data_IF_831387148953
#
_entry.id   IF_831387148953
#
_cell.length_a   1.000
_cell.length_b   1.000
_cell.length_c   1.000
_cell.angle_alpha   90.00
_cell.angle_beta   90.00
_cell.angle_gamma   90.00
#
_symmetry.space_group_name_H-M   'P 1'
#
loop_
_entity.id
_entity.type
_entity.pdbx_description
1 polymer ?
#
# COMPACT_ATOMS: atom_id res chain seq x y z
N UNK A 1 4.39 -23.16 -7.45
CA UNK A 1 2.68 -22.96 -7.74
C UNK A 1 2.70 -21.84 -8.28
N UNK A 2 2.71 -20.65 -7.86
CA UNK A 2 1.91 -19.29 -8.36
C UNK A 2 2.97 -19.24 -9.74
N UNK A 3 4.19 -19.20 -9.57
CA UNK A 3 5.16 -19.10 -10.96
C UNK A 3 4.86 -19.69 -11.62
N UNK A 4 4.82 -21.50 -11.55
CA UNK A 4 4.25 -22.63 -12.28
C UNK A 4 3.27 -22.29 -13.21
N UNK A 5 2.02 -21.54 -12.32
CA UNK A 5 0.50 -20.91 -13.17
C UNK A 5 1.06 -19.21 -14.00
N UNK A 6 2.10 -18.76 -14.11
CA UNK A 6 2.52 -17.47 -14.74
C UNK A 6 1.94 -16.43 -14.12
N UNK A 7 1.92 -16.61 -12.81
CA UNK A 7 0.99 -15.48 -11.74
C UNK A 7 2.31 -14.41 -11.66
N UNK A 8 2.38 -13.26 -12.01
CA UNK A 8 3.56 -12.08 -11.60
C UNK A 8 3.41 -11.56 -10.20
N UNK A 9 2.53 -11.32 -9.93
CA UNK A 9 2.19 -10.44 -8.98
C UNK A 9 1.07 -11.22 -7.61
N UNK A 10 1.58 -10.46 -6.67
CA UNK A 10 1.09 -11.14 -5.29
C UNK A 10 0.63 -9.92 -4.10
N UNK A 11 -0.54 -9.95 -3.46
CA UNK A 11 -0.92 -8.61 -2.58
C UNK A 11 -0.60 -9.44 -1.09
N UNK A 12 0.73 -9.01 -0.55
CA UNK A 12 0.94 -8.93 1.18
C UNK A 12 1.15 -8.36 1.95
N UNK A 13 0.48 -8.56 3.37
CA UNK A 13 0.39 -7.80 4.00
C UNK A 13 -0.73 -6.69 4.33
N UNK A 14 -1.68 -7.31 3.43
CA UNK A 14 -3.04 -6.82 3.17
C UNK A 14 -3.62 -6.50 4.77
N UNK A 15 -4.70 -6.04 5.50
CA UNK A 15 -4.72 -5.35 7.02
C UNK A 15 -5.62 -7.00 7.14
N UNK A 16 -6.19 -6.73 6.47
CA UNK A 16 -7.20 -8.28 7.22
C UNK A 16 -6.21 -9.68 7.62
N UNK A 17 -4.91 -9.48 6.68
CA UNK A 17 -4.07 -11.11 6.71
C UNK A 17 -3.26 -10.55 8.32
N UNK A 18 -3.14 -9.14 8.56
CA UNK A 18 -2.59 -9.08 9.95
C UNK A 18 -3.23 -9.02 10.82
N UNK A 19 -4.52 -8.52 10.59
CA UNK A 19 -5.18 -8.47 11.92
C UNK A 19 -6.41 -9.70 12.33
N UNK A 20 -6.77 -10.50 11.29
CA UNK A 20 -7.67 -11.91 11.32
C UNK A 20 -6.90 -12.93 11.46
N UNK A 21 -5.78 -13.21 10.97
CA UNK A 21 -4.82 -13.94 10.32
C UNK A 21 -3.57 -13.87 11.47
N UNK A 22 -3.12 -12.71 12.07
CA UNK A 22 -2.18 -12.71 13.24
C UNK A 22 -0.67 -12.81 12.25
N UNK A 23 -0.66 -12.21 11.17
CA UNK A 23 0.31 -12.15 10.21
C UNK A 23 1.54 -11.02 10.77
N UNK A 24 2.08 -11.12 11.66
CA UNK A 24 3.11 -10.30 11.68
C UNK A 24 4.14 -9.37 11.15
N UNK A 25 4.64 -7.93 11.15
CA UNK A 25 5.77 -7.55 10.41
C UNK A 25 6.84 -8.39 9.78
N UNK A 26 7.19 -9.30 10.71
CA UNK A 26 8.56 -10.04 10.10
C UNK A 26 8.07 -10.96 9.35
N UNK A 27 7.02 -12.13 9.33
CA UNK A 27 6.44 -12.93 8.28
C UNK A 27 5.99 -12.15 7.24
N UNK A 28 5.44 -10.94 7.35
CA UNK A 28 5.37 -10.60 5.56
C UNK A 28 6.83 -10.16 5.37
N UNK A 29 7.38 -9.61 5.95
CA UNK A 29 9.35 -8.98 5.72
C UNK A 29 9.34 -10.62 4.47
N UNK A 30 9.15 -11.74 5.18
CA UNK A 30 10.13 -12.88 4.98
C UNK A 30 8.97 -13.40 3.76
N UNK A 31 8.37 -13.28 3.72
CA UNK A 31 7.16 -13.89 2.31
C UNK A 31 7.57 -12.63 1.14
N UNK A 32 7.46 -11.70 1.39
CA UNK A 32 8.18 -10.69 0.56
C UNK A 32 9.62 -11.15 -0.64
N UNK A 33 10.63 -11.22 0.57
CA UNK A 33 11.71 -11.64 0.02
C UNK A 33 11.41 -13.02 -0.53
N UNK A 34 10.66 -13.97 -0.05
CA UNK A 34 10.89 -15.10 -1.13
C UNK A 34 9.49 -14.86 -2.34
N UNK A 35 9.19 -14.18 -2.45
CA UNK A 35 8.47 -13.47 -3.86
C UNK A 35 9.00 -13.12 -4.76
N UNK A 36 10.21 -12.55 -4.05
CA UNK A 36 11.44 -11.48 -4.84
C UNK A 36 12.22 -12.71 -5.49
N UNK A 37 12.78 -13.30 -4.65
CA UNK A 37 13.76 -14.43 -5.21
C UNK A 37 13.44 -15.96 -5.88
N UNK A 38 12.10 -15.71 -6.51
CA UNK A 38 11.02 -16.60 -7.18
C UNK A 38 10.65 -15.58 -8.43
N UNK A 39 11.53 -14.37 -8.48
CA UNK A 39 10.34 -13.39 -9.56
C UNK A 39 9.18 -13.23 -9.44
N UNK A 40 8.43 -13.13 -8.44
CA UNK A 40 6.94 -12.91 -8.40
C UNK A 40 6.88 -11.44 -7.51
N UNK A 41 6.37 -10.44 -8.61
CA UNK A 41 6.30 -8.91 -7.73
C UNK A 41 5.36 -9.09 -6.44
N UNK A 42 5.24 -7.66 -5.94
CA UNK A 42 4.84 -7.65 -4.70
C UNK A 42 4.20 -6.16 -4.50
N UNK A 43 2.90 -6.34 -4.22
CA UNK A 43 1.82 -5.15 -3.72
C UNK A 43 2.19 -5.26 -1.99
N UNK A 44 2.93 -4.51 -1.58
CA UNK A 44 3.25 -4.69 0.03
C UNK A 44 1.94 -3.63 0.89
N UNK A 45 1.17 -4.69 1.52
CA UNK A 45 0.37 -3.33 2.11
C UNK A 45 0.82 -3.26 3.37
N UNK A 46 0.88 -1.69 4.06
CA UNK A 46 0.84 -0.97 4.89
C UNK A 46 -0.66 -0.31 5.80
N UNK A 47 -0.56 0.10 6.87
CA UNK A 47 -2.34 0.89 7.46
C UNK A 47 -2.44 0.74 8.88
N UNK A 48 -2.26 1.71 9.31
CA UNK A 48 -2.58 1.90 10.51
C UNK A 48 -4.47 1.88 11.15
N UNK A 49 -4.60 1.26 12.28
CA UNK A 49 -6.06 1.04 13.16
C UNK A 49 -6.77 2.72 12.83
N UNK A 50 -8.04 2.48 13.40
CA UNK A 50 -8.85 3.74 13.57
C UNK A 50 -8.40 4.09 14.85
N UNK A 51 -8.03 3.40 15.96
CA UNK A 51 -7.55 3.61 17.32
C UNK A 51 -6.29 4.44 17.79
N UNK A 52 -5.13 3.79 16.51
CA UNK A 52 -3.82 4.36 16.40
C UNK A 52 -3.66 5.66 15.59
N UNK A 53 -4.64 5.91 14.60
CA UNK A 53 -4.37 7.20 13.83
C UNK A 53 -5.39 8.14 15.31
N UNK A 54 -6.32 7.74 16.00
CA UNK A 54 -6.88 8.60 16.95
C UNK A 54 -6.03 9.23 18.14
N UNK A 55 -5.20 8.49 18.44
CA UNK A 55 -3.63 8.26 19.15
C UNK A 55 -2.37 9.08 18.87
N UNK A 56 -3.05 9.37 17.38
CA UNK A 56 -1.68 10.22 16.74
C UNK A 56 -0.55 9.30 16.41
N UNK A 57 -0.68 7.99 16.38
CA UNK A 57 0.35 6.36 16.14
C UNK A 57 0.44 6.58 14.69
N UNK A 58 -0.13 7.01 13.64
CA UNK A 58 -0.20 6.79 12.22
C UNK A 58 1.19 7.04 11.86
N UNK A 59 2.13 7.74 11.74
CA UNK A 59 3.46 7.61 11.28
C UNK A 59 3.99 6.23 11.91
N UNK A 60 4.31 6.11 13.22
CA UNK A 60 5.18 5.11 13.95
C UNK A 60 4.85 3.61 13.34
N UNK A 61 2.76 3.60 13.48
CA UNK A 61 2.46 2.04 12.40
C UNK A 61 3.17 1.78 11.67
N UNK A 62 2.97 2.72 10.48
CA UNK A 62 3.27 2.60 8.84
C UNK A 62 4.74 2.89 8.85
N UNK A 63 5.82 3.13 9.70
CA UNK A 63 7.23 2.85 9.70
C UNK A 63 7.58 2.42 9.95
N UNK A 64 6.86 1.38 11.61
CA UNK A 64 7.17 -0.01 12.17
C UNK A 64 7.24 -1.26 10.73
N UNK A 65 6.29 -1.02 10.39
CA UNK A 65 5.44 -2.40 9.22
C UNK A 65 6.67 -2.23 8.13
N UNK A 66 7.09 -1.00 7.40
CA UNK A 66 7.87 -0.55 6.32
C UNK A 66 9.14 -1.17 6.61
N UNK A 67 9.72 -0.71 8.11
CA UNK A 67 11.19 -0.60 8.75
C UNK A 67 11.44 -2.60 8.23
N UNK A 68 10.71 -3.23 8.84
CA UNK A 68 10.45 -4.83 8.68
C UNK A 68 10.77 -4.73 7.59
N UNK A 69 10.45 -4.32 6.83
CA UNK A 69 11.21 -4.88 5.38
C UNK A 69 12.23 -4.17 5.20
N UNK A 70 12.41 -3.19 5.08
CA UNK A 70 13.90 -2.36 4.86
C UNK A 70 15.29 -2.86 5.35
N UNK A 71 14.59 -4.18 6.73
CA UNK A 71 15.86 -4.56 7.16
C UNK A 71 16.43 -5.75 6.62
N UNK A 72 15.29 -6.18 5.71
CA UNK A 72 15.96 -7.51 4.76
C UNK A 72 16.53 -7.02 3.74
N UNK A 73 17.19 -5.79 3.44
CA UNK A 73 18.00 -4.91 2.08
C UNK A 73 17.03 -5.79 0.99
N UNK A 74 15.91 -5.52 0.52
CA UNK A 74 15.56 -6.41 -0.69
C UNK A 74 16.03 -4.86 -1.75
N UNK A 75 15.71 -5.45 -3.10
CA UNK A 75 16.05 -4.55 -4.24
C UNK A 75 14.29 -4.36 -4.43
N UNK A 76 14.02 -2.84 -3.97
CA UNK A 76 12.98 -2.59 -4.55
C UNK A 76 12.34 -1.99 -5.51
N UNK A 77 12.83 -2.69 -7.03
CA UNK A 77 12.60 -2.40 -8.31
C UNK A 77 11.45 -3.05 -8.73
N UNK A 78 10.70 -4.27 -8.00
CA UNK A 78 9.71 -5.42 -8.02
C UNK A 78 9.07 -5.10 -6.85
N UNK A 79 8.81 -3.91 -6.38
CA UNK A 79 7.83 -3.31 -5.07
C UNK A 79 6.75 -2.06 -5.30
N UNK A 80 5.70 -2.63 -5.07
CA UNK A 80 4.95 -1.33 -4.56
C UNK A 80 3.73 -1.60 -3.30
N UNK A 81 4.03 -0.03 -2.75
CA UNK A 81 3.24 0.23 -1.43
C UNK A 81 1.71 0.56 -1.79
N UNK A 82 0.94 -0.15 -1.00
CA UNK A 82 -0.14 -0.28 -0.77
C UNK A 82 -0.52 0.46 0.47
N UNK A 83 -0.72 1.82 0.75
CA UNK A 83 -1.31 2.81 1.91
C UNK A 83 -2.93 2.24 2.07
N UNK A 84 -3.49 1.32 3.12
CA UNK A 84 -4.70 1.32 3.43
C UNK A 84 -5.16 1.77 4.97
N UNK A 85 -5.27 3.06 4.96
CA UNK A 85 -5.67 3.19 6.51
C UNK A 85 -6.86 2.00 6.77
N UNK A 86 -6.37 1.16 7.79
CA UNK A 86 -7.78 0.41 8.06
C UNK A 86 -9.20 0.83 8.07
N UNK A 87 -9.11 2.14 9.10
CA UNK A 87 -10.87 2.40 9.21
C UNK A 87 -11.34 3.31 8.11
N UNK A 88 -10.71 3.03 7.16
CA UNK A 88 -11.53 3.17 5.55
C UNK A 88 -11.79 2.46 4.53
N UNK A 89 -11.37 0.82 5.00
CA UNK A 89 -11.69 -0.37 4.55
C UNK A 89 -12.88 -0.83 4.40
N UNK A 90 -14.27 -0.80 3.79
CA UNK A 90 -14.99 -1.67 3.63
C UNK A 90 -16.19 -0.89 4.95
N UNK A 91 -15.76 0.15 5.35
CA UNK A 91 -16.83 1.25 6.26
C UNK A 91 -17.44 2.24 5.60
N UNK A 92 -17.48 2.59 3.90
CA UNK A 92 -17.85 3.88 3.51
C UNK A 92 -17.13 4.89 4.12
N UNK A 93 -16.19 5.00 4.80
CA UNK A 93 -15.21 6.42 5.62
C UNK A 93 -14.25 6.34 4.43
N UNK A 94 -14.25 7.16 3.54
CA UNK A 94 -12.87 7.55 2.85
C UNK A 94 -12.00 8.38 3.61
N UNK A 95 -10.54 7.57 3.28
CA UNK A 95 -9.83 9.74 3.85
C UNK A 95 -9.81 10.66 3.38
N UNK A 96 -9.71 11.43 3.20
CA UNK A 96 -9.72 12.90 2.53
C UNK A 96 -8.32 12.88 2.00
N UNK A 97 -8.45 13.25 0.60
CA UNK A 97 -7.71 13.87 -0.36
C UNK A 97 -6.10 13.87 0.15
N UNK A 98 -6.21 15.10 1.08
CA UNK A 98 -5.23 15.54 2.01
C UNK A 98 -4.70 14.72 3.13
N UNK A 99 -6.13 14.10 3.84
CA UNK A 99 -4.72 12.89 4.55
C UNK A 99 -4.54 11.26 4.04
N UNK A 100 -4.51 10.81 2.79
CA UNK A 100 -4.20 10.10 1.93
C UNK A 100 -3.13 10.94 1.66
N UNK A 101 -2.81 11.77 0.74
CA UNK A 101 -1.52 12.68 0.61
C UNK A 101 -0.31 12.88 1.87
N UNK A 102 -1.05 13.44 3.03
CA UNK A 102 -0.17 13.53 3.86
C UNK A 102 0.74 12.15 4.10
N UNK A 103 -0.09 10.52 4.33
CA UNK A 103 0.73 9.85 4.63
C UNK A 103 1.67 9.68 3.59
N UNK A 104 0.61 9.61 2.48
CA UNK A 104 1.82 9.01 0.94
C UNK A 104 3.14 9.78 0.83
N UNK A 105 3.38 11.07 1.50
CA UNK A 105 4.43 12.08 1.31
C UNK A 105 5.44 11.31 2.84
N UNK A 106 5.02 11.15 4.05
CA UNK A 106 5.66 10.54 4.76
C UNK A 106 6.60 9.04 4.62
N UNK A 107 5.57 8.25 3.70
CA UNK A 107 6.06 7.06 3.20
C UNK A 107 7.46 7.43 1.97
N UNK A 108 6.96 8.22 1.57
CA UNK A 108 8.14 9.07 0.32
C UNK A 108 9.67 8.86 1.46
N UNK A 109 9.03 10.21 1.60
CA UNK A 109 10.21 10.81 2.75
C UNK A 109 10.93 9.65 3.62
N UNK A 110 10.44 8.88 4.42
CA UNK A 110 11.17 7.45 4.67
C UNK A 110 11.91 6.71 3.77
N UNK A 111 11.21 6.20 2.76
CA UNK A 111 11.85 5.24 1.59
C UNK A 111 13.04 6.07 1.39
N UNK A 112 13.17 7.30 1.60
CA UNK A 112 14.39 7.90 0.77
C UNK A 112 15.77 8.30 1.99
N UNK A 113 14.94 8.43 3.10
CA UNK A 113 16.35 8.09 4.59
C UNK A 113 16.86 7.12 4.33
N UNK A 114 15.39 6.22 4.88
CA UNK A 114 16.22 4.50 4.81
C UNK A 114 16.72 3.60 4.01
N UNK A 115 16.45 4.10 2.43
CA UNK A 115 16.63 3.49 1.31
C UNK A 115 17.73 3.88 0.34
N UNK A 116 16.81 4.72 -0.02
CA UNK A 116 17.66 6.16 -1.13
C UNK A 116 16.59 7.06 -1.79
N UNK A 117 17.28 7.91 -2.07
CA UNK A 117 16.40 8.75 -3.12
C UNK A 117 15.79 8.30 -4.13
N UNK A 118 16.70 7.47 -5.03
CA UNK A 118 16.30 6.46 -6.29
C UNK A 118 15.07 5.58 -6.35
N UNK A 119 14.94 5.02 -4.88
CA UNK A 119 14.22 3.50 -4.63
C UNK A 119 12.73 5.10 -3.76
N UNK A 120 12.71 5.86 -3.35
CA UNK A 120 11.92 7.14 -3.09
C UNK A 120 10.93 7.33 -4.26
N UNK A 121 12.03 8.06 -5.25
CA UNK A 121 10.97 8.28 -6.23
C UNK A 121 10.51 7.38 -7.49
N UNK A 122 11.37 6.18 -7.48
CA UNK A 122 10.90 5.34 -8.42
C UNK A 122 9.69 3.63 -7.71
N UNK A 123 9.65 4.23 -6.72
CA UNK A 123 8.69 3.36 -6.05
C UNK A 123 7.13 3.88 -6.00
N UNK A 124 6.29 2.82 -6.37
CA UNK A 124 5.04 3.65 -6.38
C UNK A 124 3.73 3.40 -5.10
N UNK A 125 3.88 4.45 -4.88
CA UNK A 125 2.70 4.02 -3.53
C UNK A 125 1.66 4.41 -4.13
N UNK A 126 0.22 3.51 -3.81
CA UNK A 126 -0.83 3.51 -3.95
C UNK A 126 -1.87 3.56 -3.09
N UNK A 127 -2.85 4.10 -3.17
CA UNK A 127 -3.88 4.51 -1.59
C UNK A 127 -4.75 3.42 -1.88
N UNK A 128 -5.59 2.51 -1.03
CA UNK A 128 -6.40 1.25 -0.65
C UNK A 128 -7.63 1.69 0.08
N UNK A 129 -7.66 2.54 0.62
CA UNK A 129 -9.14 3.30 1.37
C UNK A 129 -10.40 3.71 0.70
N UNK A 130 -11.35 2.95 0.59
CA UNK A 130 -12.99 3.05 0.21
C UNK A 130 -12.71 4.14 -1.57
N UNK A 131 -11.76 3.51 -2.51
CA UNK A 131 -11.93 4.43 -4.08
C UNK A 131 -13.16 4.19 -4.39
N UNK A 132 -13.60 4.81 -5.00
CA UNK A 132 -14.86 5.06 -6.04
C UNK A 132 -14.60 5.67 -7.26
N UNK A 133 -15.76 5.39 -8.21
CA UNK A 133 -15.77 6.64 -9.38
C UNK A 133 -15.53 8.20 -8.54
N UNK A 134 -16.14 8.11 -7.82
CA UNK A 134 -16.68 9.52 -7.74
C UNK A 134 -15.18 10.06 -6.54
N UNK A 135 -15.01 9.73 -6.06
CA UNK A 135 -13.08 10.47 -5.44
C UNK A 135 -12.26 10.01 -6.14
N UNK A 136 -11.88 9.28 -6.92
CA UNK A 136 -10.94 8.68 -7.77
C UNK A 136 -9.76 9.93 -8.33
N UNK A 137 -10.66 10.62 -9.01
CA UNK A 137 -10.16 11.92 -9.78
C UNK A 137 -9.51 12.94 -8.88
N UNK A 138 -9.76 13.37 -7.12
CA UNK A 138 -9.33 14.07 -6.38
C UNK A 138 -8.18 13.41 -5.55
N UNK A 139 -8.41 12.18 -5.68
CA UNK A 139 -7.29 11.57 -5.19
C UNK A 139 -6.11 11.21 -5.81
N UNK A 140 -6.64 11.06 -6.96
CA UNK A 140 -5.39 10.74 -8.13
C UNK A 140 -4.60 11.79 -8.69
N UNK A 141 -4.86 13.25 -8.30
CA UNK A 141 -4.35 14.99 -8.43
C UNK A 141 -3.38 14.89 -7.53
N UNK A 142 -3.32 14.02 -6.35
CA UNK A 142 -2.16 14.50 -5.33
C UNK A 142 -1.00 13.65 -6.03
N UNK A 143 0.02 14.40 -5.66
CA UNK A 143 1.41 14.07 -6.16
C UNK A 143 2.13 13.23 -5.66
N UNK A 144 2.08 12.38 -4.58
CA UNK A 144 2.31 11.30 -3.78
C UNK A 144 1.66 10.34 -3.85
N UNK A 145 0.57 10.25 -4.69
CA UNK A 145 -0.76 9.50 -4.77
C UNK A 145 -0.57 8.87 -6.16
N UNK A 146 -0.18 7.22 -6.46
CA UNK A 146 0.68 6.75 -7.52
C UNK A 146 -0.44 6.35 -8.23
N UNK A 147 -1.79 5.89 -7.55
CA UNK A 147 -2.72 4.88 -8.07
C UNK A 147 -3.66 4.33 -7.07
N UNK A 148 -4.04 2.87 -6.92
CA UNK A 148 -5.38 2.70 -6.00
C UNK A 148 -4.94 1.46 -6.00
N UNK A 149 -5.23 0.91 -4.74
CA UNK A 149 -5.50 -0.51 -4.47
C UNK A 149 -6.99 -0.36 -4.34
N UNK A 150 -7.90 -1.15 -5.32
CA UNK A 150 -9.34 -1.31 -4.69
C UNK A 150 -10.19 -2.28 -4.38
N UNK A 151 -10.76 -2.17 -3.27
CA UNK A 151 -11.47 -3.32 -2.86
C UNK A 151 -13.00 -4.01 -3.79
N UNK A 152 -13.73 -3.21 -3.18
CA UNK A 152 -15.67 -3.36 -3.79
C UNK A 152 -15.91 -3.03 -4.79
N UNK A 153 -15.38 -1.35 -5.38
CA UNK A 153 -15.53 -0.86 -6.92
C UNK A 153 -14.72 -1.48 -7.53
N UNK A 154 -14.10 -2.66 -7.37
CA UNK A 154 -13.33 -3.08 -8.72
C UNK A 154 -14.29 -4.84 -9.11
N UNK A 155 -14.90 -5.06 -8.37
CA UNK A 155 -16.09 -5.47 -8.63
C UNK A 155 -17.26 -5.35 -9.68
N UNK A 156 -17.00 -3.80 -9.83
CA UNK A 156 -17.98 -3.20 -10.89
C UNK A 156 -18.07 -2.18 -11.98
N UNK A 157 -18.70 -1.93 -12.81
CA UNK A 157 -18.08 -1.66 -14.30
C UNK A 157 -17.60 -0.22 -14.21
N UNK A 158 -17.73 0.28 -12.81
CA UNK A 158 -17.13 1.93 -12.38
C UNK A 158 -15.53 1.52 -12.53
N UNK A 159 -15.30 0.46 -12.04
CA UNK A 159 -13.80 0.62 -12.23
C UNK A 159 -12.95 0.90 -13.35
N UNK A 160 -13.45 1.29 -14.46
CA UNK A 160 -12.87 1.75 -15.93
C UNK A 160 -12.78 3.14 -15.43
N UNK A 161 -13.69 3.83 -14.77
CA UNK A 161 -13.39 5.04 -14.54
C UNK A 161 -12.05 5.24 -13.46
N UNK A 162 -11.98 4.68 -12.59
CA UNK A 162 -11.18 4.81 -11.79
C UNK A 162 -9.96 4.44 -12.18
N UNK A 163 -9.58 3.32 -13.29
CA UNK A 163 -8.42 3.24 -14.02
C UNK A 163 -7.88 4.44 -14.98
N UNK A 164 -8.80 5.25 -15.04
CA UNK A 164 -9.12 6.50 -15.68
C UNK A 164 -8.74 7.82 -15.40
N UNK A 165 -8.33 7.87 -13.53
CA UNK A 165 -8.47 8.87 -12.77
C UNK A 165 -7.35 10.02 -13.41
N UNK A 166 -6.30 9.08 -13.89
CA UNK A 166 -5.19 10.15 -14.12
C UNK A 166 -5.16 10.49 -15.74
N UNK A 167 -6.02 10.40 -16.14
CA UNK A 167 -5.80 10.14 -17.63
C UNK A 167 -6.42 11.64 -18.19
#
# INVERSE_FOLDING_TARGET
MLKDLGIEWVILGHSERRHIFGESDQLIAEKVVHCLENHVNVIFCIGEKLEEREAGKTKEVNFRQMQALVDKKVDWTNIVIAYEPVWAIGTGKTATPEQAQEVHLWIREFLKEKVSADVAEKTRIIYGGSVTAENCRDLGKKPDIDGFLVGGASLKPDFIKIINARK
#
